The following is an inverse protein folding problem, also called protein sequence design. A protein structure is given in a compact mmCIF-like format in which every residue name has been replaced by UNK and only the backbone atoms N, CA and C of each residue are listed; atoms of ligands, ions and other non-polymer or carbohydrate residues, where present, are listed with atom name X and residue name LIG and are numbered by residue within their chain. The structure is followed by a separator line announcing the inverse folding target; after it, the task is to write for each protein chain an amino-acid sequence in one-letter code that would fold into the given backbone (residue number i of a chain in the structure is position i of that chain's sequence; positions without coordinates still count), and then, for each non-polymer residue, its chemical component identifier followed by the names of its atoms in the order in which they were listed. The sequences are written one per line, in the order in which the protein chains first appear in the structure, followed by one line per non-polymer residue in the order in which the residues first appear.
data_IF_510571847864
#
_entry.id   IF_510571847864
#
_cell.length_a   1.000
_cell.length_b   1.000
_cell.length_c   1.000
_cell.angle_alpha   90.00
_cell.angle_beta   90.00
_cell.angle_gamma   90.00
#
_symmetry.space_group_name_H-M   'P 1'
#
loop_
_entity.id
_entity.type
_entity.pdbx_description
1 polymer ?
#
# COMPACT_ATOMS: atom_id res chain seq x y z
N UNK A 1 -5.33 24.99 11.10
CA UNK A 1 -6.00 25.48 9.53
C UNK A 1 -6.36 24.44 9.42
N UNK A 2 -7.97 24.40 9.06
CA UNK A 2 -8.98 23.04 7.92
C UNK A 2 -8.41 23.36 7.12
N UNK A 3 -7.74 22.33 6.34
CA UNK A 3 -7.95 21.72 4.85
C UNK A 3 -8.89 22.22 4.08
N UNK A 4 -9.05 22.41 3.21
CA UNK A 4 -9.37 22.83 1.93
C UNK A 4 -10.31 21.64 1.40
N UNK A 5 -11.65 21.58 1.08
CA UNK A 5 -12.04 20.21 0.37
C UNK A 5 -11.07 20.16 -1.37
N UNK A 6 -10.70 20.88 -1.81
CA UNK A 6 -9.54 21.00 -2.46
C UNK A 6 -8.40 20.01 -2.53
N UNK A 7 -8.14 20.95 -1.42
CA UNK A 7 -6.86 20.06 -0.74
C UNK A 7 -6.63 18.79 -0.25
N UNK A 8 -7.73 18.09 0.12
CA UNK A 8 -8.02 16.80 0.64
C UNK A 8 -8.46 16.02 -1.15
N UNK A 9 -9.07 16.57 -2.17
CA UNK A 9 -9.33 15.53 -2.99
C UNK A 9 -7.93 15.64 -3.57
N UNK A 10 -7.30 16.27 -3.65
CA UNK A 10 -5.81 16.59 -4.20
C UNK A 10 -4.34 15.65 -3.34
N UNK A 11 -5.01 15.24 -2.10
CA UNK A 11 -4.07 14.06 -1.39
C UNK A 11 -4.50 12.92 -2.05
N UNK A 12 -5.98 12.67 -1.87
CA UNK A 12 -6.60 11.39 -1.97
C UNK A 12 -5.96 11.03 -3.56
N UNK A 13 -6.26 12.10 -4.53
CA UNK A 13 -5.62 11.73 -5.87
C UNK A 13 -3.75 11.36 -5.84
N UNK A 14 -3.18 12.13 -5.23
CA UNK A 14 -1.60 11.73 -4.55
C UNK A 14 -2.02 9.60 -4.42
N UNK A 15 -2.71 9.61 -3.05
CA UNK A 15 -2.79 8.52 -2.75
C UNK A 15 -2.99 7.23 -3.56
N UNK A 16 -4.29 7.50 -4.27
CA UNK A 16 -4.21 6.61 -5.82
C UNK A 16 -3.00 6.81 -6.73
N UNK A 17 -2.41 7.81 -6.81
CA UNK A 17 -1.16 7.64 -7.84
C UNK A 17 -0.12 6.52 -6.61
N UNK A 18 0.18 7.00 -5.76
CA UNK A 18 0.75 6.38 -5.03
C UNK A 18 0.72 4.93 -4.90
N UNK A 19 -0.85 4.41 -4.79
CA UNK A 19 -1.10 3.11 -5.02
C UNK A 19 -0.49 2.38 -5.57
N UNK A 20 -0.96 2.77 -7.20
CA UNK A 20 -0.49 2.31 -8.10
C UNK A 20 0.97 2.19 -8.30
N UNK A 21 1.99 2.75 -7.99
CA UNK A 21 3.40 2.96 -7.54
C UNK A 21 3.43 1.66 -6.59
N UNK A 22 2.48 1.50 -5.89
CA UNK A 22 2.81 0.20 -4.70
C UNK A 22 3.06 -0.86 -5.59
N UNK A 23 2.18 -1.11 -6.51
CA UNK A 23 1.77 -2.67 -6.98
C UNK A 23 3.39 -2.79 -7.94
N UNK A 24 3.13 -1.69 -8.87
CA UNK A 24 4.24 -1.44 -9.61
C UNK A 24 5.43 -1.71 -9.34
N UNK A 25 5.97 -1.22 -8.06
CA UNK A 25 7.50 -1.33 -7.63
C UNK A 25 7.20 -3.01 -7.08
N UNK A 26 6.62 -3.48 -6.78
CA UNK A 26 6.31 -4.99 -6.32
C UNK A 26 6.60 -5.65 -7.48
N UNK A 27 5.55 -5.88 -8.25
CA UNK A 27 6.01 -6.38 -9.65
C UNK A 27 7.38 -5.87 -10.04
N UNK A 28 8.43 -4.50 -10.10
CA UNK A 28 9.58 -4.74 -10.29
C UNK A 28 10.28 -5.77 -9.46
N UNK A 29 10.40 -5.52 -8.10
CA UNK A 29 10.62 -6.40 -7.07
C UNK A 29 10.87 -7.81 -7.51
N UNK A 30 9.29 -8.45 -7.81
CA UNK A 30 9.45 -9.81 -8.35
C UNK A 30 10.00 -10.03 -9.43
N UNK A 31 10.12 -9.43 -10.83
CA UNK A 31 10.84 -9.60 -12.04
C UNK A 31 12.26 -9.37 -11.32
N UNK A 32 12.76 -8.58 -10.59
CA UNK A 32 14.43 -8.91 -10.51
C UNK A 32 14.69 -9.92 -9.69
N UNK A 33 13.92 -10.43 -8.76
CA UNK A 33 13.79 -12.04 -8.13
C UNK A 33 14.00 -12.87 -9.00
N UNK A 34 12.80 -12.90 -9.89
CA UNK A 34 12.22 -13.87 -10.84
C UNK A 34 13.89 -13.63 -11.49
N UNK A 35 14.28 -12.69 -11.98
CA UNK A 35 15.92 -12.90 -12.99
C UNK A 35 17.10 -13.08 -12.59
N UNK A 36 17.40 -12.78 -10.91
CA UNK A 36 18.29 -12.67 -10.47
C UNK A 36 18.49 -13.47 -8.99
N UNK A 37 17.27 -13.71 -8.59
CA UNK A 37 17.43 -13.94 -7.05
C UNK A 37 17.66 -13.16 -6.08
N UNK A 38 18.48 -12.99 -5.28
CA UNK A 38 18.82 -11.91 -4.38
C UNK A 38 19.79 -10.52 -5.46
N UNK A 39 19.50 -9.77 -5.70
CA UNK A 39 19.56 -8.35 -6.29
C UNK A 39 20.17 -7.34 -5.23
N UNK A 40 21.49 -6.96 -5.37
CA UNK A 40 21.43 -5.43 -4.40
C UNK A 40 20.46 -4.33 -4.71
N UNK A 41 19.65 -4.38 -5.52
CA UNK A 41 18.81 -3.39 -5.86
C UNK A 41 16.97 -3.70 -4.94
N UNK A 42 17.17 -4.81 -4.77
CA UNK A 42 16.16 -5.47 -3.98
C UNK A 42 15.87 -4.45 -2.68
N UNK A 43 16.59 -4.08 -1.85
CA UNK A 43 16.83 -3.43 -0.33
C UNK A 43 16.23 -2.09 -0.74
N UNK A 44 16.77 -1.44 -2.07
CA UNK A 44 16.39 -0.39 -2.43
C UNK A 44 15.16 0.19 -2.54
N UNK A 45 14.67 -0.92 -3.43
CA UNK A 45 13.01 -0.53 -3.75
C UNK A 45 12.25 -1.08 -3.04
N UNK A 46 12.61 -1.98 -1.92
CA UNK A 46 11.39 -2.79 -0.58
C UNK A 46 11.77 -1.00 0.31
N UNK A 47 12.79 -0.93 1.00
CA UNK A 47 12.89 0.49 1.28
C UNK A 47 11.52 1.75 1.04
N UNK A 48 11.84 1.54 -0.39
CA UNK A 48 10.94 2.81 -1.29
C UNK A 48 9.52 2.39 -1.12
N UNK A 49 9.15 1.06 -1.46
CA UNK A 49 7.62 0.54 -0.85
C UNK A 49 7.45 0.78 0.55
N UNK A 50 8.13 0.10 1.33
CA UNK A 50 8.08 0.69 2.90
C UNK A 50 7.30 2.15 2.69
N UNK A 51 8.56 3.08 2.29
CA UNK A 51 7.86 4.61 2.15
C UNK A 51 6.66 4.62 1.82
N UNK A 52 5.90 4.49 0.98
CA UNK A 52 4.84 4.63 0.07
C UNK A 52 3.82 3.89 0.79
N UNK A 53 3.79 3.20 1.28
CA UNK A 53 3.21 2.08 2.14
C UNK A 53 2.52 3.13 3.26
N UNK A 54 4.06 3.53 4.16
CA UNK A 54 3.56 4.36 5.42
C UNK A 54 2.95 5.77 4.90
N UNK A 55 3.47 6.14 3.78
CA UNK A 55 2.70 7.63 3.54
C UNK A 55 0.88 7.08 3.30
N UNK A 56 0.39 5.82 3.19
CA UNK A 56 -0.71 5.74 2.37
C UNK A 56 -1.42 5.01 4.01
N UNK A 57 -0.79 4.35 5.02
CA UNK A 57 -1.29 4.19 6.12
C UNK A 57 -1.75 5.53 7.04
N UNK A 58 -0.96 6.79 6.58
CA UNK A 58 -1.01 8.03 7.42
C UNK A 58 -2.11 8.27 6.73
N UNK A 59 -2.45 8.68 5.23
CA UNK A 59 -3.44 9.18 4.81
C UNK A 59 -4.41 8.16 5.16
N UNK A 60 -4.92 7.07 5.31
CA UNK A 60 -5.76 6.16 5.89
C UNK A 60 -6.57 6.49 6.55
N UNK A 61 -5.30 6.69 7.72
CA UNK A 61 -5.83 7.28 9.38
C UNK A 61 -6.16 8.37 9.32
N UNK A 62 -5.73 9.44 8.67
CA UNK A 62 -6.03 11.25 8.65
C UNK A 62 -7.66 10.88 8.00
N UNK A 63 -8.01 10.22 7.12
CA UNK A 63 -9.51 10.14 6.19
C UNK A 63 -10.12 9.16 7.62
N UNK A 64 -9.87 8.33 8.47
CA UNK A 64 -10.94 7.25 9.31
C UNK A 64 -11.11 8.14 10.80
N UNK A 65 -9.92 9.31 11.01
CA UNK A 65 -9.65 10.19 12.07
C UNK A 65 -10.82 11.16 12.08
N UNK A 66 -11.22 12.27 11.32
CA UNK A 66 -11.99 12.49 10.92
C UNK A 66 -13.23 12.62 10.69
N UNK A 67 -14.37 12.56 11.82
CA UNK A 67 -15.58 11.81 11.37
C UNK A 67 -16.75 12.87 10.46
N UNK A 68 -16.19 13.86 10.05
CA UNK A 68 -16.66 15.18 8.78
C UNK A 68 -15.65 15.69 7.85
N UNK A 69 -15.90 14.49 7.16
CA UNK A 69 -15.36 15.16 5.27
C UNK A 69 -16.60 16.41 4.87
N UNK A 70 -16.62 17.33 5.05
CA UNK A 70 -17.13 18.59 4.45
C UNK A 70 -17.05 18.60 2.92
N UNK A 71 -17.88 17.53 2.29
CA UNK A 71 -17.97 17.43 0.68
C UNK A 71 -19.37 16.70 0.51
N UNK A 72 -19.83 17.16 -0.76
CA UNK A 72 -21.07 16.62 -1.33
C UNK A 72 -21.00 15.08 -1.64
N UNK A 73 -22.35 14.52 -1.91
CA UNK A 73 -22.45 12.96 -1.52
C UNK A 73 -21.61 12.26 -2.46
N UNK A 74 -21.26 12.91 -4.18
CA UNK A 74 -20.50 12.88 -4.90
C UNK A 74 -18.97 12.05 -4.46
N UNK A 75 -18.25 12.98 -3.43
CA UNK A 75 -17.32 12.91 -2.90
C UNK A 75 -16.91 11.80 -1.90
N UNK A 76 -18.03 11.78 -1.24
CA UNK A 76 -17.92 11.09 0.28
C UNK A 76 -18.23 9.06 -0.76
N UNK A 77 -18.83 9.26 -2.07
CA UNK A 77 -19.25 8.33 -2.59
C UNK A 77 -17.65 7.85 -3.40
N UNK A 78 -17.04 8.71 -3.67
CA UNK A 78 -15.51 8.26 -4.74
C UNK A 78 -14.70 7.11 -3.71
N UNK A 79 -14.77 8.61 -2.30
CA UNK A 79 -13.33 7.50 -1.12
C UNK A 79 -14.74 6.47 -0.76
N UNK A 80 -15.46 6.17 -0.69
CA UNK A 80 -15.94 4.69 -0.59
C UNK A 80 -15.72 3.83 -1.45
N UNK A 81 -15.62 4.12 -2.66
CA UNK A 81 -15.46 2.98 -4.25
C UNK A 81 -14.01 3.13 -3.78
N UNK A 82 -12.71 4.20 -3.52
CA UNK A 82 -11.56 3.89 -3.55
C UNK A 82 -11.04 2.87 -2.52
N UNK A 83 -11.90 3.15 -1.08
CA UNK A 83 -11.40 2.15 0.16
C UNK A 83 -11.74 1.02 -0.18
N UNK A 84 -12.72 0.84 -0.83
CA UNK A 84 -13.49 -0.45 -1.23
C UNK A 84 -12.43 -1.70 -2.41
N UNK A 85 -12.01 -1.04 -3.35
CA UNK A 85 -10.64 -1.22 -3.95
C UNK A 85 -9.95 -1.23 -3.28
N UNK A 86 -8.73 -0.16 -2.78
CA UNK A 86 -7.89 -0.49 -2.00
C UNK A 86 -8.20 -1.92 -0.98
N UNK A 87 -9.07 -2.09 -0.31
CA UNK A 87 -8.96 -2.87 0.54
C UNK A 87 -9.67 -4.23 0.43
N UNK A 88 -10.73 -4.58 -1.06
CA UNK A 88 -10.58 -5.95 -1.89
C UNK A 88 -10.35 -6.53 -2.61
N UNK A 89 -9.27 -5.64 -3.41
CA UNK A 89 -8.85 -5.89 -5.14
C UNK A 89 -7.09 -5.33 -4.56
N UNK A 90 -6.87 -4.27 -4.47
CA UNK A 90 -5.32 -3.81 -4.55
C UNK A 90 -4.39 -4.14 -3.12
N UNK A 91 -4.72 -4.55 -1.91
CA UNK A 91 -4.14 -5.17 -0.92
C UNK A 91 -4.32 -6.75 -0.70
N UNK A 92 -4.98 -7.42 -1.41
CA UNK A 92 -5.17 -9.13 -1.42
C UNK A 92 -4.23 -9.32 -2.88
N UNK A 93 -4.14 -8.57 -3.27
CA UNK A 93 -2.93 -8.53 -4.57
C UNK A 93 -1.97 -8.51 -4.78
N UNK A 94 -1.52 -7.13 -3.54
CA UNK A 94 -0.32 -6.49 -3.18
C UNK A 94 0.66 -8.01 -1.93
N UNK A 95 -0.59 -8.49 -1.31
CA UNK A 95 0.11 -9.57 -0.39
C UNK A 95 0.24 -10.51 -1.08
N UNK A 96 0.00 -11.13 -2.31
CA UNK A 96 0.06 -12.16 -2.91
C UNK A 96 1.40 -12.40 -3.98
N UNK A 97 1.51 -11.26 -4.53
CA UNK A 97 2.97 -10.55 -5.04
C UNK A 97 3.98 -10.55 -3.68
N UNK A 98 3.88 -10.42 -2.86
CA UNK A 98 4.63 -9.90 -1.51
C UNK A 98 5.20 -11.65 -1.19
N UNK A 99 4.46 -12.97 -1.07
CA UNK A 99 3.88 -13.73 -0.66
C UNK A 99 4.89 -14.69 -2.02
N UNK A 100 3.95 -14.30 -2.82
CA UNK A 100 5.21 -14.98 -4.53
C UNK A 100 7.02 -14.47 -4.10
N UNK A 101 7.56 -13.15 -3.93
CA UNK A 101 8.69 -13.24 -3.82
C UNK A 101 9.05 -13.70 -2.22
N UNK A 102 8.70 -13.93 -1.09
CA UNK A 102 9.09 -14.56 -0.28
C UNK A 102 9.53 -16.17 -0.51
N UNK A 103 8.42 -17.22 -1.27
CA UNK A 103 8.45 -18.46 -1.48
C UNK A 103 9.94 -18.31 -1.98
N UNK A 104 10.56 -17.63 -3.24
CA UNK A 104 11.53 -17.58 -3.87
C UNK A 104 12.67 -17.35 -3.11
N UNK A 105 12.94 -16.48 -1.45
CA UNK A 105 13.57 -16.54 -0.83
C UNK A 105 13.76 -17.49 0.27
N UNK A 106 12.85 -18.33 -0.03
CA UNK A 106 12.38 -19.57 1.11
C UNK A 106 13.00 -20.38 0.41
N UNK A 107 13.28 -20.54 -1.37
CA UNK A 107 13.64 -21.67 -1.91
C UNK A 107 15.27 -21.64 -1.91
N UNK A 108 15.56 -20.18 -1.35
CA UNK A 108 17.45 -20.12 -1.08
C UNK A 108 17.61 -19.91 -0.14
N UNK A 109 16.93 -19.92 1.20
CA UNK A 109 17.12 -20.02 2.68
C UNK A 109 17.52 -18.48 3.01
N UNK A 110 17.16 -17.58 2.37
CA UNK A 110 17.47 -16.08 2.36
C UNK A 110 16.86 -15.54 3.74
N UNK A 111 16.78 -16.08 4.86
CA UNK A 111 16.19 -15.41 6.09
C UNK A 111 16.25 -14.18 6.35
N UNK A 112 17.11 -13.29 5.94
CA UNK A 112 17.08 -12.02 6.45
C UNK A 112 15.97 -11.21 5.36
N UNK A 113 15.63 -11.70 4.03
CA UNK A 113 14.78 -11.38 3.01
C UNK A 113 13.08 -11.47 3.23
N UNK A 114 13.57 -12.50 3.88
CA UNK A 114 12.11 -13.11 4.59
C UNK A 114 11.63 -12.29 5.53
N UNK A 115 12.46 -11.62 6.28
CA UNK A 115 12.38 -11.14 7.79
C UNK A 115 11.96 -9.86 7.44
N UNK A 116 12.63 -9.25 6.30
CA UNK A 116 11.94 -8.00 5.47
C UNK A 116 10.67 -7.86 5.01
N UNK A 117 10.60 -8.97 4.40
CA UNK A 117 9.04 -8.85 3.98
C UNK A 117 8.08 -9.59 4.90
N UNK A 118 8.48 -10.01 5.51
CA UNK A 118 7.66 -10.04 7.30
C UNK A 118 6.76 -8.57 7.53
N UNK A 119 8.03 -8.06 8.04
CA UNK A 119 7.89 -6.38 7.91
C UNK A 119 6.61 -5.64 7.13
N UNK A 120 7.44 -5.58 5.89
CA UNK A 120 6.47 -5.45 4.82
C UNK A 120 4.91 -5.78 4.95
N UNK A 121 4.80 -6.96 5.46
CA UNK A 121 3.47 -7.54 5.32
C UNK A 121 2.54 -7.18 6.40
N UNK A 122 3.37 -6.51 7.54
CA UNK A 122 2.57 -5.89 8.76
C UNK A 122 2.55 -4.70 8.60
N UNK A 123 2.84 -3.73 7.53
CA UNK A 123 2.40 -2.77 7.10
C UNK A 123 1.41 -2.58 6.40
N UNK A 124 1.45 -3.52 5.65
CA UNK A 124 -0.02 -3.77 4.70
C UNK A 124 -1.37 -3.99 5.46
N UNK A 125 -0.87 -5.05 6.24
CA UNK A 125 -2.50 -5.58 7.48
C UNK A 125 -2.80 -4.23 7.99
N UNK A 126 -1.80 -3.35 8.56
CA UNK A 126 -2.37 -2.45 8.75
C UNK A 126 -3.01 -1.53 7.88
N UNK A 127 -2.51 -1.12 7.01
CA UNK A 127 -2.97 -0.31 5.70
C UNK A 127 -4.38 -0.99 5.61
N UNK A 128 -4.78 -2.41 5.40
CA UNK A 128 -5.60 -3.11 5.37
C UNK A 128 -6.85 -2.94 6.40
N UNK A 129 -6.46 -2.79 7.19
CA UNK A 129 -7.27 -2.93 8.89
C UNK A 129 -7.55 -1.08 9.17
N UNK A 130 -7.12 0.39 8.34
CA UNK A 130 -7.47 1.20 8.51
C UNK A 130 -8.27 1.22 7.29
N UNK A 131 -7.93 0.99 5.84
CA UNK A 131 -9.22 1.32 5.04
C UNK A 131 -10.23 0.38 5.05
N UNK A 132 -10.17 -0.73 5.43
CA UNK A 132 -11.57 -1.95 6.20
C UNK A 132 -12.54 -1.25 6.68
N UNK A 133 -11.76 -0.37 7.69
CA UNK A 133 -13.07 0.71 8.20
C UNK A 133 -13.56 1.27 7.75
N UNK A 134 -13.49 2.51 6.66
CA UNK A 134 -13.24 3.53 5.76
C UNK A 134 -14.80 2.71 4.93
N UNK A 135 -14.64 1.49 4.90
CA UNK A 135 -15.69 0.94 4.50
C UNK A 135 -17.24 -0.49 4.88
N UNK A 136 -17.06 -0.17 6.18
CA UNK A 136 -17.80 -0.60 7.49
C UNK A 136 -19.14 0.34 7.93
#
# INVERSE_FOLDING_TARGET
MEDSPIDILNRLKKAIDDYEKIIDLTKIILNEVRAYGDSNKIPLLSRRLSSILKELELVGSMASSKGLWPGNDTTVEYLNVFSRYIALVSIPYEKDLINEIKEKFIETNNTKRINELNELLKIIDKVEEIYAKLVA
#
